data_IF_376038135555
#
_entry.id   IF_376038135555
#
_cell.length_a   1.000
_cell.length_b   1.000
_cell.length_c   1.000
_cell.angle_alpha   90.00
_cell.angle_beta   90.00
_cell.angle_gamma   90.00
#
_symmetry.space_group_name_H-M   'P 1'
#
loop_
_entity.id
_entity.type
_entity.pdbx_description
1 polymer ?
#
# COMPACT_ATOMS: atom_id res chain seq x y z
N UNK A 1 -13.72 16.84 -8.08
CA UNK A 1 -13.65 15.25 -7.69
C UNK A 1 -14.22 15.13 -6.22
N UNK A 2 -14.99 14.75 -6.12
CA UNK A 2 -15.71 14.89 -4.86
C UNK A 2 -15.11 13.90 -4.12
N UNK A 3 -15.04 13.76 -2.57
CA UNK A 3 -14.07 12.66 -2.13
C UNK A 3 -15.15 11.63 -1.98
N UNK A 4 -14.65 10.43 -2.05
CA UNK A 4 -15.67 9.51 -2.20
C UNK A 4 -16.27 9.24 -0.43
N UNK A 5 -17.50 9.30 -0.10
CA UNK A 5 -18.04 9.61 1.48
C UNK A 5 -17.81 8.01 1.68
N UNK A 6 -17.58 8.23 3.01
CA UNK A 6 -17.47 6.65 4.10
C UNK A 6 -18.28 5.68 4.13
N UNK A 7 -19.87 6.20 3.88
CA UNK A 7 -21.12 6.12 3.51
C UNK A 7 -20.93 5.23 2.45
N UNK A 8 -20.60 5.48 1.34
CA UNK A 8 -20.23 4.82 0.04
C UNK A 8 -19.52 3.41 0.25
N UNK A 9 -18.50 3.09 0.66
CA UNK A 9 -17.25 2.53 0.74
C UNK A 9 -18.41 1.01 1.70
N UNK A 10 -18.82 2.04 2.95
CA UNK A 10 -19.78 1.56 4.01
C UNK A 10 -20.80 0.48 3.13
N UNK A 11 -21.90 1.24 2.05
CA UNK A 11 -22.97 0.25 1.71
C UNK A 11 -22.35 -0.94 0.56
N UNK A 12 -21.29 -0.32 0.04
CA UNK A 12 -20.16 -1.42 -0.69
C UNK A 12 -19.93 -2.40 0.08
N UNK A 13 -19.50 -2.65 1.26
CA UNK A 13 -18.84 -3.66 2.00
C UNK A 13 -19.81 -4.27 2.67
N UNK A 14 -20.92 -3.69 2.70
CA UNK A 14 -22.53 -4.29 3.42
C UNK A 14 -22.91 -5.25 2.58
N UNK A 15 -23.06 -4.80 1.28
CA UNK A 15 -23.53 -5.59 0.07
C UNK A 15 -22.88 -7.08 0.09
N UNK A 16 -21.01 -7.16 0.17
CA UNK A 16 -20.70 -7.79 -0.16
C UNK A 16 -20.93 -8.98 0.85
N UNK A 17 -20.91 -8.48 2.14
CA UNK A 17 -20.97 -9.32 3.48
C UNK A 17 -22.96 -9.61 2.83
N UNK A 18 -24.20 -9.05 2.62
CA UNK A 18 -24.68 -10.27 2.45
C UNK A 18 -25.13 -10.78 1.43
N UNK A 19 -24.22 -10.92 0.32
CA UNK A 19 -24.07 -11.57 -0.87
C UNK A 19 -22.82 -12.84 -0.56
N UNK A 20 -22.47 -12.56 0.71
CA UNK A 20 -21.89 -13.70 0.99
C UNK A 20 -22.54 -14.63 2.17
N UNK A 21 -23.79 -14.29 2.40
CA UNK A 21 -24.65 -14.34 3.58
C UNK A 21 -23.97 -14.53 5.22
N UNK A 22 -23.38 -13.36 5.04
CA UNK A 22 -22.25 -12.87 6.03
C UNK A 22 -21.80 -13.65 6.84
N UNK A 23 -21.22 -14.65 6.28
CA UNK A 23 -20.38 -15.92 6.80
C UNK A 23 -19.07 -15.20 6.25
N UNK A 24 -18.66 -13.96 6.06
CA UNK A 24 -17.21 -14.02 5.79
C UNK A 24 -16.56 -13.82 7.21
N UNK A 25 -15.50 -14.62 7.23
CA UNK A 25 -14.53 -14.52 8.51
C UNK A 25 -13.33 -14.11 7.77
N UNK A 26 -12.95 -12.48 7.47
CA UNK A 26 -11.76 -11.94 7.02
C UNK A 26 -10.79 -12.03 7.65
N UNK A 27 -9.59 -12.31 8.09
CA UNK A 27 -8.20 -11.71 8.82
C UNK A 27 -7.38 -11.20 8.67
N UNK A 28 -7.22 -10.67 7.11
CA UNK A 28 -6.48 -9.28 6.72
C UNK A 28 -7.55 -8.47 5.96
N UNK A 29 -7.48 -7.48 5.63
CA UNK A 29 -8.16 -6.77 4.43
C UNK A 29 -6.72 -5.43 3.74
N UNK A 30 -6.21 -5.72 2.99
CA UNK A 30 -5.16 -4.88 1.97
C UNK A 30 -6.29 -3.69 1.59
N UNK A 31 -5.92 -2.59 1.61
CA UNK A 31 -6.60 -1.10 1.21
C UNK A 31 -5.40 -0.32 1.07
N UNK A 32 -6.26 0.71 0.00
CA UNK A 32 -5.78 2.25 0.04
C UNK A 32 -5.46 2.55 1.08
N UNK A 33 -4.85 3.85 1.71
CA UNK A 33 -4.72 5.13 2.26
C UNK A 33 -5.77 6.21 1.92
N UNK A 34 -7.17 5.60 2.14
CA UNK A 34 -8.53 6.43 2.46
C UNK A 34 -8.83 6.85 3.67
N UNK A 35 -9.09 7.73 4.51
CA UNK A 35 -9.66 7.80 5.68
C UNK A 35 -11.28 6.91 6.07
N UNK A 36 -11.42 7.38 4.79
CA UNK A 36 -14.02 7.52 4.93
C UNK A 36 -13.62 5.54 4.23
N UNK A 37 -12.59 4.86 3.48
CA UNK A 37 -12.65 3.41 3.68
C UNK A 37 -12.30 2.51 4.32
N UNK A 38 -10.78 3.15 5.19
CA UNK A 38 -10.45 2.66 6.45
C UNK A 38 -11.59 2.60 7.73
N UNK A 39 -12.75 3.68 7.81
CA UNK A 39 -13.16 4.10 8.91
C UNK A 39 -14.34 2.77 8.04
N UNK A 40 -15.11 2.70 6.89
CA UNK A 40 -16.19 1.63 6.85
C UNK A 40 -15.25 0.27 6.79
N UNK A 41 -14.20 -0.02 6.92
CA UNK A 41 -13.84 -1.56 6.82
C UNK A 41 -13.42 -1.60 8.97
N UNK A 42 -13.11 -0.68 9.28
CA UNK A 42 -13.20 -1.14 11.05
C UNK A 42 -14.51 -1.18 11.11
N UNK A 43 -15.70 -0.61 10.76
CA UNK A 43 -16.53 -0.62 11.06
C UNK A 43 -17.54 -2.06 10.43
N UNK A 44 -17.62 -2.31 9.75
CA UNK A 44 -17.88 -3.34 9.22
C UNK A 44 -17.14 -4.73 9.11
N UNK A 45 -15.83 -4.55 9.68
CA UNK A 45 -15.09 -5.71 9.92
C UNK A 45 -14.08 -5.25 11.18
N UNK A 46 -14.60 -5.27 12.05
CA UNK A 46 -13.80 -4.96 13.40
C UNK A 46 -12.38 -5.89 13.72
N UNK A 47 -12.75 -7.36 13.56
CA UNK A 47 -11.69 -7.86 13.66
C UNK A 47 -10.70 -8.09 12.60
N UNK A 48 -10.98 -7.57 11.74
CA UNK A 48 -9.97 -7.95 10.30
C UNK A 48 -8.88 -6.63 10.26
N UNK A 49 -7.57 -7.41 10.76
CA UNK A 49 -6.68 -6.34 10.32
C UNK A 49 -6.48 -5.42 8.80
N UNK A 50 -6.52 -4.34 8.83
CA UNK A 50 -6.22 -3.30 7.95
C UNK A 50 -4.60 -3.41 7.95
N UNK A 51 -4.46 -3.82 6.38
CA UNK A 51 -2.93 -3.77 5.76
C UNK A 51 -3.14 -2.81 4.77
N UNK A 52 -2.15 -1.66 4.65
CA UNK A 52 -1.31 -0.85 3.57
C UNK A 52 -1.06 -1.07 2.66
N UNK A 53 -1.80 -1.00 1.38
CA UNK A 53 -0.33 -1.76 0.25
C UNK A 53 0.63 -0.51 0.06
N UNK A 54 1.73 -1.37 -0.25
CA UNK A 54 2.74 -1.24 -0.39
C UNK A 54 2.97 -0.20 -1.53
N UNK A 55 2.38 -0.76 -2.62
CA UNK A 55 2.13 0.50 -4.23
C UNK A 55 1.61 1.54 -3.24
N UNK A 56 0.95 1.72 -2.93
CA UNK A 56 -0.08 2.86 -2.49
C UNK A 56 1.03 3.89 -1.22
N UNK A 57 1.11 2.83 -0.90
CA UNK A 57 2.63 3.66 0.16
C UNK A 57 3.50 4.63 -0.53
N UNK A 58 4.70 3.90 -1.57
CA UNK A 58 5.35 4.33 -2.18
C UNK A 58 4.80 5.17 -3.50
N UNK A 59 3.48 4.88 -3.88
CA UNK A 59 2.97 5.93 -5.02
C UNK A 59 2.60 7.31 -4.23
N UNK A 60 2.30 7.28 -3.11
CA UNK A 60 1.93 8.28 -2.11
C UNK A 60 3.42 9.68 -1.58
N UNK A 61 4.26 8.52 -1.34
CA UNK A 61 5.56 9.27 -0.96
C UNK A 61 6.33 9.72 -2.26
N UNK A 62 6.61 9.16 -3.94
CA UNK A 62 6.81 9.60 -4.84
C UNK A 62 5.92 10.77 -5.29
N UNK A 63 4.84 10.57 -5.17
CA UNK A 63 4.16 12.30 -5.42
C UNK A 63 4.39 13.12 -4.66
N UNK A 64 4.50 12.93 -3.86
CA UNK A 64 5.09 14.02 -2.53
C UNK A 64 6.61 14.49 -2.70
N UNK A 65 7.31 14.00 -3.04
CA UNK A 65 8.63 14.03 -3.64
C UNK A 65 9.00 14.75 -4.91
N UNK A 66 7.97 14.54 -6.05
CA UNK A 66 8.30 15.02 -6.92
C UNK A 66 7.09 16.57 -7.00
N UNK A 67 5.94 16.63 -6.19
CA UNK A 67 5.64 18.29 -5.57
C UNK A 67 6.13 18.58 -5.10
N UNK A 68 7.49 18.30 -4.03
CA UNK A 68 8.53 19.74 -3.30
C UNK A 68 9.69 19.69 -4.32
N UNK A 69 9.75 18.88 -5.59
CA UNK A 69 10.77 19.79 -6.41
C UNK A 69 11.70 18.73 -5.81
N UNK A 70 12.01 17.55 -5.29
CA UNK A 70 13.09 17.00 -5.43
C UNK A 70 13.98 16.15 -6.42
N UNK A 71 15.32 16.46 -6.93
CA UNK A 71 15.95 15.51 -8.08
C UNK A 71 15.33 14.23 -8.77
N UNK A 72 14.87 14.34 -9.81
CA UNK A 72 14.17 12.70 -10.06
C UNK A 72 15.21 12.01 -9.68
N UNK A 73 16.58 12.21 -9.68
CA UNK A 73 18.37 10.84 -9.67
C UNK A 73 17.74 10.65 -8.15
N UNK A 74 17.37 11.86 -6.98
CA UNK A 74 17.02 11.29 -5.73
C UNK A 74 15.45 11.25 -5.29
N UNK A 75 14.47 11.06 -6.05
CA UNK A 75 13.59 10.51 -6.00
C UNK A 75 13.56 8.99 -6.84
N UNK A 76 14.29 8.62 -7.55
CA UNK A 76 14.65 7.32 -8.14
C UNK A 76 15.31 6.77 -6.66
N UNK A 77 16.75 6.72 -6.63
CA UNK A 77 17.46 6.61 -5.02
C UNK A 77 16.06 6.17 -3.87
N UNK A 78 15.43 7.20 -3.53
CA UNK A 78 13.80 7.03 -2.51
C UNK A 78 13.46 5.91 -2.63
N UNK A 79 13.01 5.43 -3.67
CA UNK A 79 11.85 4.59 -4.82
C UNK A 79 12.39 2.86 -4.51
N UNK A 80 14.00 2.77 -4.60
CA UNK A 80 14.17 1.56 -4.89
C UNK A 80 13.95 0.76 -3.16
N UNK A 81 13.78 -0.49 -3.87
CA UNK A 81 14.02 -1.51 -2.44
C UNK A 81 14.90 -1.28 -1.45
N UNK A 82 13.87 -1.14 -0.47
CA UNK A 82 15.23 -0.89 0.83
C UNK A 82 15.54 0.24 1.45
N UNK A 83 15.01 0.88 0.87
CA UNK A 83 15.41 3.22 1.23
C UNK A 83 14.67 3.05 1.83
N UNK A 84 12.87 3.76 1.34
CA UNK A 84 11.91 4.63 2.27
C UNK A 84 11.19 3.10 2.71
N UNK A 85 10.96 2.25 1.34
CA UNK A 85 9.87 1.24 2.13
C UNK A 85 10.61 0.14 3.37
N UNK A 86 11.67 -0.14 3.37
CA UNK A 86 12.56 -0.60 4.79
C UNK A 86 11.73 0.12 6.17
N UNK A 87 11.05 1.30 6.54
CA UNK A 87 10.02 1.82 7.27
C UNK A 87 9.01 0.91 7.81
N UNK A 88 8.55 0.46 6.51
CA UNK A 88 7.40 -0.43 6.41
C UNK A 88 7.50 -2.19 7.36
N UNK A 89 8.73 -2.87 7.07
CA UNK A 89 9.68 -3.74 7.69
C UNK A 89 10.35 -3.72 9.07
N UNK A 90 10.41 -2.68 9.41
CA UNK A 90 11.28 -2.57 10.74
C UNK A 90 10.29 -2.25 12.10
N UNK A 91 10.89 -3.06 13.29
CA UNK A 91 10.31 -3.06 14.63
C UNK A 91 9.69 -1.31 14.71
N UNK A 92 8.23 -1.69 15.00
CA UNK A 92 7.53 -0.19 15.02
C UNK A 92 8.01 0.75 15.87
N UNK A 93 8.77 0.33 17.12
CA UNK A 93 9.57 1.24 18.28
C UNK A 93 11.02 1.81 18.03
N UNK A 94 11.14 0.74 16.34
CA UNK A 94 12.60 1.65 16.04
C UNK A 94 12.47 2.46 14.54
N UNK A 95 11.19 2.59 14.61
CA UNK A 95 10.92 3.74 13.16
C UNK A 95 11.33 4.90 13.34
N UNK A 96 11.20 5.74 14.27
CA UNK A 96 11.21 7.17 14.75
C UNK A 96 12.77 7.00 14.99
N UNK A 97 13.55 6.37 16.01
CA UNK A 97 14.95 6.49 16.40
C UNK A 97 16.18 6.01 15.82
N UNK A 98 15.71 4.70 15.29
CA UNK A 98 17.06 4.15 13.88
C UNK A 98 16.17 4.59 12.67
N UNK A 99 14.99 3.86 11.99
CA UNK A 99 14.45 3.73 10.88
C UNK A 99 15.12 5.09 10.00
N UNK A 100 14.11 6.59 10.89
CA UNK A 100 14.32 7.36 9.75
C UNK A 100 15.70 7.74 9.71
N UNK A 101 16.38 7.82 11.05
CA UNK A 101 18.08 8.19 10.39
C UNK A 101 18.74 7.12 10.06
N UNK A 102 18.50 6.14 9.79
CA UNK A 102 18.87 5.44 8.76
C UNK A 102 18.52 5.55 7.62
N UNK A 103 17.02 5.71 6.82
CA UNK A 103 16.78 6.01 5.72
C UNK A 103 17.67 7.34 5.55
N UNK A 104 17.47 8.31 6.51
CA UNK A 104 18.31 9.70 5.93
C UNK A 104 19.65 9.82 5.43
N UNK A 105 20.30 8.75 6.14
CA UNK A 105 21.92 8.39 5.81
C UNK A 105 21.80 7.68 4.14
N UNK A 106 20.68 6.83 4.08
CA UNK A 106 20.83 6.80 2.41
C UNK A 106 20.67 7.24 1.63
N UNK A 107 19.61 8.53 2.10
CA UNK A 107 19.62 9.68 1.01
C UNK A 107 19.94 10.96 1.09
N UNK A 108 21.20 11.01 2.07
CA UNK A 108 21.96 12.55 2.26
C UNK A 108 23.17 11.96 2.03
N UNK A 109 23.74 11.86 1.30
CA UNK A 109 25.41 11.59 0.89
C UNK A 109 25.93 13.03 0.35
N UNK A 110 27.39 13.04 0.32
CA UNK A 110 27.94 14.48 0.79
C UNK A 110 27.61 14.90 -1.42
N UNK A 111 27.11 16.35 -1.00
CA UNK A 111 26.68 17.06 -2.45
C UNK A 111 24.92 17.25 -2.76
N UNK A 112 24.46 17.29 -1.16
CA UNK A 112 23.18 17.35 -1.43
C UNK A 112 22.12 18.18 -0.50
N UNK A 113 23.36 19.44 0.10
CA UNK A 113 23.58 20.18 0.68
C UNK A 113 22.07 21.03 0.31
N UNK A 114 21.69 21.38 -1.06
CA UNK A 114 21.24 22.27 -1.62
C UNK A 114 19.72 21.62 -1.41
N UNK A 115 19.73 20.86 -1.44
CA UNK A 115 18.05 20.41 -0.90
C UNK A 115 17.38 19.52 0.52
N UNK A 116 18.17 20.51 1.30
CA UNK A 116 18.02 19.96 2.93
C UNK A 116 16.76 20.64 3.44
N UNK A 117 16.85 21.58 3.17
CA UNK A 117 14.87 21.97 3.00
C UNK A 117 13.93 21.32 2.80
N UNK A 118 14.21 20.74 1.44
CA UNK A 118 12.97 19.98 0.29
C UNK A 118 12.94 18.64 1.19
N UNK A 119 14.23 18.41 1.96
CA UNK A 119 14.18 17.16 2.68
C UNK A 119 13.14 17.01 3.84
N UNK A 120 13.40 18.14 4.47
CA UNK A 120 13.25 18.52 5.86
C UNK A 120 11.36 18.86 5.41
N UNK A 121 11.06 19.64 4.91
CA UNK A 121 9.74 19.29 4.43
C UNK A 121 8.86 18.33 4.11
N UNK A 122 9.60 17.03 3.20
CA UNK A 122 8.73 15.75 3.10
C UNK A 122 8.83 14.94 4.51
N UNK A 123 9.38 15.15 5.01
CA UNK A 123 9.64 14.46 6.86
C UNK A 123 8.98 15.39 7.61
N UNK A 124 8.42 16.30 7.55
CA UNK A 124 7.34 16.75 8.42
C UNK A 124 6.31 16.16 7.97
N UNK A 125 5.97 16.00 6.66
CA UNK A 125 5.17 15.45 5.83
C UNK A 125 4.66 14.33 6.26
N UNK A 126 5.64 13.31 6.07
CA UNK A 126 6.13 11.82 6.68
C UNK A 126 5.41 11.99 8.09
N UNK A 127 6.17 12.47 8.72
CA UNK A 127 5.41 12.36 10.31
C UNK A 127 3.95 12.52 10.71
N UNK A 128 3.61 14.09 9.93
CA UNK A 128 2.36 14.04 10.00
C UNK A 128 1.23 13.07 9.22
N UNK A 129 1.52 12.69 8.12
CA UNK A 129 0.45 11.73 7.65
C UNK A 129 1.00 9.82 7.97
N UNK A 130 2.26 9.58 8.10
CA UNK A 130 2.71 8.53 8.52
C UNK A 130 2.43 7.82 9.91
N UNK A 131 2.75 8.86 10.48
CA UNK A 131 3.03 8.85 12.15
C UNK A 131 1.48 9.64 12.86
N UNK A 132 1.01 10.17 12.21
CA UNK A 132 0.23 10.87 13.01
C UNK A 132 -1.70 10.35 12.36
N UNK A 133 -1.16 10.86 11.09
CA UNK A 133 -3.26 10.37 10.08
C UNK A 133 -3.14 8.86 10.42
N UNK A 134 -2.36 8.17 10.22
CA UNK A 134 -2.42 6.81 10.01
C UNK A 134 -2.07 6.16 11.15
N UNK A 135 -2.66 4.86 11.92
CA UNK A 135 -1.91 4.13 12.60
C UNK A 135 -0.58 3.54 11.97
N UNK A 136 0.68 3.28 12.55
CA UNK A 136 1.90 2.63 12.10
C UNK A 136 0.71 1.07 12.20
N UNK A 137 0.65 0.11 12.51
CA UNK A 137 -0.13 -0.67 12.42
C UNK A 137 -0.74 -1.05 10.75
N UNK A 138 -1.45 0.15 9.91
CA UNK A 138 -1.86 -0.10 9.05
C UNK A 138 -0.52 -0.12 7.85
N UNK A 139 0.62 0.69 7.42
CA UNK A 139 1.55 0.70 6.99
C UNK A 139 2.77 -0.30 6.99
N UNK A 140 3.11 -0.73 8.45
CA UNK A 140 3.78 -1.46 8.58
C UNK A 140 3.17 -2.81 9.83
N UNK A 141 3.87 -4.19 8.36
CA UNK A 141 4.36 -5.27 8.48
C UNK A 141 4.93 -5.97 9.37
N UNK A 142 6.03 -5.41 10.43
CA UNK A 142 7.14 -6.24 10.97
C UNK A 142 6.19 -7.24 11.69
N UNK A 143 5.01 -6.86 12.98
CA UNK A 143 3.97 -7.65 13.74
C UNK A 143 3.95 -8.85 12.71
N UNK A 144 3.21 -8.82 11.93
CA UNK A 144 2.68 -9.56 10.88
C UNK A 144 3.66 -10.55 10.20
N UNK A 145 4.52 -10.66 10.05
CA UNK A 145 5.63 -11.27 9.72
C UNK A 145 6.65 -12.13 10.61
N UNK A 146 6.41 -11.67 12.12
CA UNK A 146 6.77 -11.86 13.12
C UNK A 146 5.82 -13.06 13.49
N UNK A 147 4.70 -13.22 13.25
CA UNK A 147 4.01 -13.72 13.85
C UNK A 147 2.84 -14.94 12.83
N UNK A 148 3.39 -14.77 11.69
CA UNK A 148 3.43 -15.56 10.67
C UNK A 148 2.27 -15.53 10.12
N UNK A 149 1.88 -14.39 9.90
CA UNK A 149 0.49 -14.01 9.61
C UNK A 149 0.66 -13.93 8.05
N UNK A 150 0.25 -14.75 7.42
CA UNK A 150 -0.22 -15.02 5.57
C UNK A 150 0.01 -13.64 5.09
N UNK A 151 0.39 -12.91 5.16
CA UNK A 151 0.52 -11.48 4.22
C UNK A 151 0.56 -11.69 2.39
N UNK A 152 -0.91 -12.18 1.91
CA UNK A 152 -1.08 -12.37 0.26
C UNK A 152 -1.09 -11.51 -0.38
N UNK A 153 -0.59 -10.79 -0.10
CA UNK A 153 -1.09 -9.03 -0.91
C UNK A 153 -0.09 -7.95 0.02
N UNK A 154 0.99 -7.79 -0.37
CA UNK A 154 1.81 -6.46 0.16
C UNK A 154 1.73 -5.36 -1.07
N UNK A 155 1.18 -5.78 -2.26
CA UNK A 155 1.34 -5.08 -3.36
C UNK A 155 0.20 -5.50 -4.36
N UNK A 156 -0.28 -4.47 -4.91
CA UNK A 156 -1.62 -4.57 -5.66
C UNK A 156 -1.82 -5.15 -7.18
N UNK A 157 -0.27 -5.40 -7.41
CA UNK A 157 -0.59 -6.07 -9.05
C UNK A 157 -1.51 -6.74 -9.59
N UNK A 158 -1.93 -8.02 -8.57
CA UNK A 158 -2.95 -8.50 -9.37
C UNK A 158 -4.06 -7.78 -9.47
N UNK A 159 -4.74 -6.56 -8.78
CA UNK A 159 -5.86 -5.78 -8.46
C UNK A 159 -5.63 -5.15 -9.90
N UNK A 160 -4.37 -4.16 -10.14
CA UNK A 160 -4.39 -3.33 -10.95
C UNK A 160 -4.10 -3.74 -12.61
N UNK A 161 -3.86 -5.47 -12.46
CA UNK A 161 -4.04 -5.97 -13.68
C UNK A 161 -5.60 -5.85 -13.68
N UNK A 162 -6.40 -6.61 -12.93
CA UNK A 162 -7.74 -6.79 -12.95
C UNK A 162 -7.84 -5.92 -13.57
N UNK A 163 -8.35 -4.42 -13.08
CA UNK A 163 -8.24 -3.08 -13.02
C UNK A 163 -8.59 -2.33 -14.76
N UNK A 164 -7.42 -3.07 -15.34
CA UNK A 164 -6.89 -2.79 -16.76
C UNK A 164 -7.37 -3.63 -17.49
N UNK A 165 -7.54 -5.01 -16.90
CA UNK A 165 -8.15 -5.63 -18.06
C UNK A 165 -9.75 -5.55 -18.37
N UNK A 166 -9.93 -5.34 -16.92
CA UNK A 166 -11.22 -4.76 -17.32
C UNK A 166 -12.09 -3.23 -17.40
N UNK A 167 -10.80 -2.58 -17.61
CA UNK A 167 -10.93 -1.59 -18.32
C UNK A 167 -10.98 -1.20 -19.56
N UNK A 168 -9.82 -2.10 -20.13
CA UNK A 168 -9.99 -3.10 -21.96
C UNK A 168 -11.18 -3.13 -22.35
N UNK A 169 -12.28 -3.92 -21.58
CA UNK A 169 -13.52 -4.30 -21.81
C UNK A 169 -14.21 -2.99 -22.94
N UNK A 170 -14.22 -1.40 -22.31
CA UNK A 170 -15.11 -0.70 -22.53
C UNK A 170 -14.29 0.47 -23.68
N UNK A 171 -15.04 0.68 -24.50
CA UNK A 171 -14.80 1.55 -26.01
C UNK A 171 -14.77 2.87 -25.50
N UNK A 172 -14.97 3.29 -24.66
CA UNK A 172 -14.76 4.85 -24.11
C UNK A 172 -14.37 4.90 -22.59
N UNK A 173 -13.91 6.07 -21.69
CA UNK A 173 -13.36 6.36 -20.91
C UNK A 173 -14.32 6.35 -20.09
N UNK A 174 -15.61 7.11 -20.54
CA UNK A 174 -16.96 6.97 -19.43
C UNK A 174 -18.51 6.59 -19.76
N UNK A 175 -18.20 5.20 -20.12
CA UNK A 175 -19.27 4.15 -20.72
C UNK A 175 -20.32 5.05 -20.06
N UNK A 176 -21.95 4.71 -20.61
CA UNK A 176 -23.25 5.05 -20.29
C UNK A 176 -23.55 3.84 -19.41
N UNK A 177 -24.44 4.19 -18.42
CA UNK A 177 -24.88 3.49 -17.57
C UNK A 177 -25.35 1.87 -17.77
N UNK A 178 -26.07 1.89 -19.28
CA UNK A 178 -26.47 1.02 -20.35
C UNK A 178 -25.09 -0.03 -20.84
N UNK A 179 -24.07 0.54 -21.10
CA UNK A 179 -22.84 0.22 -21.34
C UNK A 179 -21.68 -1.04 -20.52
N UNK A 180 -22.00 -0.04 -19.35
CA UNK A 180 -21.41 -0.79 -18.23
C UNK A 180 -21.85 -1.66 -17.43
N UNK A 181 -23.26 -1.77 -17.42
CA UNK A 181 -24.17 -2.86 -16.90
C UNK A 181 -24.17 -4.18 -17.78
N UNK A 182 -23.73 -4.05 -19.23
CA UNK A 182 -23.66 -4.57 -20.08
C UNK A 182 -22.23 -5.66 -19.84
N UNK A 183 -20.64 -4.39 -19.35
CA UNK A 183 -19.79 -5.17 -19.58
C UNK A 183 -19.28 -6.04 -18.39
N UNK A 184 -20.15 -5.34 -17.17
CA UNK A 184 -20.02 -6.18 -16.20
C UNK A 184 -21.01 -7.37 -15.89
N UNK A 185 -21.78 -7.79 -16.84
CA UNK A 185 -22.62 -8.46 -16.73
C UNK A 185 -21.60 -10.09 -17.55
N UNK A 186 -21.25 -9.34 -18.83
CA UNK A 186 -20.06 -9.94 -19.30
C UNK A 186 -19.03 -10.87 -19.06
N UNK A 187 -18.60 -9.72 -17.83
CA UNK A 187 -17.13 -10.43 -17.07
C UNK A 187 -17.79 -11.13 -16.15
N UNK A 188 -19.07 -10.70 -15.34
CA UNK A 188 -18.85 -12.21 -14.46
C UNK A 188 -19.23 -13.48 -14.83
N UNK A 189 -20.19 -13.56 -16.11
CA UNK A 189 -20.56 -14.69 -16.96
C UNK A 189 -18.93 -15.87 -17.48
N UNK A 190 -17.96 -14.97 -17.70
CA UNK A 190 -16.68 -15.38 -17.94
C UNK A 190 -15.74 -15.66 -16.94
N UNK A 191 -16.08 -14.96 -15.53
CA UNK A 191 -15.44 -15.27 -14.46
C UNK A 191 -16.29 -16.19 -13.72
N UNK A 192 -17.38 -16.95 -13.89
CA UNK A 192 -17.91 -17.90 -13.37
C UNK A 192 -17.35 -19.20 -14.81
N UNK A 193 -17.59 -18.98 -15.45
CA UNK A 193 -17.39 -19.63 -16.61
C UNK A 193 -15.52 -20.31 -16.36
N UNK A 194 -14.95 -19.44 -16.12
CA UNK A 194 -13.08 -19.38 -15.69
C UNK A 194 -13.24 -20.45 -14.76
N UNK A 195 -14.16 -20.24 -13.33
CA UNK A 195 -14.12 -20.69 -12.53
C UNK A 195 -14.38 -22.51 -12.52
N UNK A 196 -15.55 -22.51 -13.26
CA UNK A 196 -15.81 -23.83 -13.73
C UNK A 196 -14.80 -25.09 -14.93
N UNK A 197 -14.24 -23.55 -15.56
CA UNK A 197 -13.46 -24.86 -16.53
C UNK A 197 -12.07 -25.10 -15.58
N UNK A 198 -11.45 -24.47 -14.27
CA UNK A 198 -10.67 -24.80 -13.80
C UNK A 198 -10.80 -26.30 -12.61
N UNK A 199 -12.56 -25.82 -12.06
CA UNK A 199 -12.73 -27.13 -11.49
C UNK A 199 -13.20 -28.46 -12.20
N UNK A 200 -13.42 -28.51 -13.36
CA UNK A 200 -13.31 -29.62 -14.31
C UNK A 200 -12.02 -29.74 -15.00
N UNK A 201 -10.99 -29.17 -14.54
CA UNK A 201 -9.50 -29.49 -15.03
C UNK A 201 -9.34 -28.84 -16.68
N UNK A 202 -10.27 -28.37 -17.13
CA UNK A 202 -10.33 -27.71 -18.84
C UNK A 202 -9.62 -26.46 -18.31
N UNK A 203 -9.01 -25.49 -17.64
CA UNK A 203 -8.25 -25.03 -17.60
C UNK A 203 -7.93 -24.83 -16.57
N UNK A 204 -5.73 -24.58 -16.28
CA UNK A 204 -5.25 -24.01 -14.89
C UNK A 204 -5.31 -23.09 -14.56
N UNK A 205 -5.30 -23.45 -12.68
CA UNK A 205 -5.48 -22.00 -12.39
C UNK A 205 -4.11 -21.00 -12.34
N UNK A 206 -4.38 -19.78 -12.90
CA UNK A 206 -3.41 -19.18 -12.57
C UNK A 206 -2.21 -19.14 -11.19
N UNK A 207 -0.85 -19.59 -12.05
CA UNK A 207 0.01 -19.55 -10.87
C UNK A 207 0.20 -17.75 -10.44
N UNK A 208 0.17 -17.31 -9.09
CA UNK A 208 0.41 -16.29 -8.49
C UNK A 208 1.91 -16.56 -8.11
N UNK A 209 2.67 -15.52 -8.33
CA UNK A 209 4.13 -15.53 -7.51
C UNK A 209 4.36 -15.41 -5.95
N UNK A 210 4.78 -16.55 -5.39
CA UNK A 210 4.72 -16.80 -4.21
C UNK A 210 5.22 -15.50 -3.55
N UNK A 211 4.62 -14.43 -2.73
CA UNK A 211 4.88 -13.61 -2.29
C UNK A 211 6.21 -13.36 -1.16
N UNK A 212 7.49 -13.64 -1.29
CA UNK A 212 8.52 -13.54 -0.23
C UNK A 212 8.04 -12.79 1.18
N UNK A 213 8.14 -13.27 1.71
CA UNK A 213 8.02 -12.08 3.49
C UNK A 213 9.23 -11.18 3.06
N UNK A 214 9.07 -9.99 3.20
CA UNK A 214 9.53 -8.32 3.55
C UNK A 214 11.06 -9.30 4.37
N UNK A 215 12.20 -8.58 3.72
CA UNK A 215 13.54 -8.89 4.57
C UNK A 215 13.91 -7.81 5.09
N UNK A 216 14.09 -7.37 6.66
CA UNK A 216 15.18 -6.36 6.82
C UNK A 216 16.40 -6.15 6.26
N UNK A 217 16.71 -5.49 5.77
CA UNK A 217 18.30 -5.01 5.18
C UNK A 217 19.45 -5.52 6.45
N UNK A 218 20.53 -6.16 6.14
CA UNK A 218 21.18 -6.38 7.24
C UNK A 218 22.27 -5.44 7.90
N UNK A 219 22.34 -4.34 6.84
CA UNK A 219 22.73 -3.14 7.13
C UNK A 219 22.28 -2.05 7.88
N UNK A 220 20.82 -2.13 8.39
CA UNK A 220 19.90 -1.66 9.17
C UNK A 220 20.31 -2.08 10.14
N UNK A 221 20.60 -3.28 10.83
CA UNK A 221 21.04 -3.84 12.05
C UNK A 221 22.68 -3.48 12.30
N UNK A 222 23.36 -2.95 11.74
CA UNK A 222 24.85 -2.38 11.41
C UNK A 222 24.96 -0.91 12.14
N UNK A 223 23.78 0.02 11.97
CA UNK A 223 23.50 1.37 11.80
C UNK A 223 23.62 1.69 12.76
N UNK A 224 24.90 2.61 13.26
CA UNK A 224 24.95 3.56 14.51
C UNK A 224 24.15 4.76 14.17
N UNK A 225 23.45 5.63 15.11
CA UNK A 225 23.24 6.75 14.97
C UNK A 225 24.97 7.69 14.95
N UNK A 226 24.67 8.86 14.20
CA UNK A 226 26.11 10.05 13.96
C UNK A 226 26.11 10.06 15.79
N UNK A 227 27.11 10.00 16.45
CA UNK A 227 27.11 10.42 17.89
C UNK A 227 27.40 11.79 17.78
N UNK A 228 26.82 12.58 18.92
CA UNK A 228 25.91 13.94 18.82
C UNK A 228 27.14 14.77 18.00
N UNK A 229 27.84 15.12 17.03
CA UNK A 229 28.48 16.18 17.58
C UNK A 229 28.26 17.19 18.17
N UNK A 230 28.66 17.12 19.38
CA UNK A 230 28.49 19.14 19.85
C UNK A 230 29.02 20.38 19.52
N UNK A 231 28.58 20.70 17.76
CA UNK A 231 28.95 21.66 17.31
C UNK A 231 27.74 22.36 16.27
N UNK A 232 26.95 23.25 16.78
CA UNK A 232 26.31 24.23 16.18
C UNK A 232 24.88 24.27 16.72
N UNK A 233 24.40 24.75 17.68
CA UNK A 233 23.37 25.32 18.22
C UNK A 233 22.48 26.20 16.82
#
# INVERSE_FOLDING_TARGET
MDAKEEWSYWEMLNQVKIQCDCMLELSTISCDFEQALIGAIKDQFPDARIVGCLFHFKQAIRRKLVALRIPEEQVQRAMEPNVLDVLTVIPRLQIVKRGIPYVKSLLLTDGHVANVAKWASFWKYFYKTWLKTYYISTWNVYDAVERDIDLINHTNNPLEKYNRDFGANFNAAHPNLLTFIQVIKSEAVSYITMLDDIDHGRRRPTRHAITAPPTIPSDFFRFQLPTDDNSVV
#
